data_IF_404296771800
#
_entry.id   IF_404296771800
#
_cell.length_a   1.000
_cell.length_b   1.000
_cell.length_c   1.000
_cell.angle_alpha   90.00
_cell.angle_beta   90.00
_cell.angle_gamma   90.00
#
_symmetry.space_group_name_H-M   'P 1'
#
loop_
_entity.id
_entity.type
_entity.pdbx_description
1 polymer ?
#
# COMPACT_ATOMS: atom_id res chain seq x y z
N UNK A 1 21.66 5.50 6.85
CA UNK A 1 21.22 4.54 5.54
C UNK A 1 20.10 4.95 5.84
N UNK A 2 19.40 5.03 4.28
CA UNK A 2 17.92 5.30 4.48
C UNK A 2 17.07 4.04 3.75
N UNK A 3 16.12 3.45 4.87
CA UNK A 3 15.28 2.09 4.31
C UNK A 3 14.29 2.26 3.19
N UNK A 4 13.92 1.80 2.86
CA UNK A 4 12.79 1.62 1.68
C UNK A 4 12.03 0.30 1.72
N UNK A 5 10.72 0.27 2.13
CA UNK A 5 10.22 -1.09 1.43
C UNK A 5 9.12 -0.73 0.86
N UNK A 6 9.09 -2.29 -0.02
CA UNK A 6 7.88 -2.04 -1.11
C UNK A 6 6.99 -2.64 -0.73
N UNK A 7 5.50 -2.27 -0.79
CA UNK A 7 4.25 -3.41 -0.53
C UNK A 7 3.89 -2.81 -1.94
N UNK A 8 3.07 -4.01 -2.34
CA UNK A 8 1.94 -4.62 -2.87
C UNK A 8 0.16 -4.38 -2.45
N UNK A 9 -0.71 -3.57 -2.94
CA UNK A 9 -1.91 -3.35 -2.27
C UNK A 9 -2.42 -4.68 -2.45
N UNK A 10 -3.76 -4.51 -1.55
CA UNK A 10 -4.36 -5.77 -1.98
C UNK A 10 -4.97 -6.21 -3.45
N UNK A 11 -5.16 -7.52 -3.77
CA UNK A 11 -5.36 -8.57 -4.47
C UNK A 11 -7.13 -8.10 -4.55
N UNK A 12 -8.04 -7.83 -5.81
CA UNK A 12 -9.32 -7.80 -5.67
C UNK A 12 -9.70 -9.02 -6.26
N UNK A 13 -10.47 -9.99 -5.41
CA UNK A 13 -10.61 -11.25 -5.66
C UNK A 13 -12.21 -11.33 -5.27
N UNK A 14 -12.78 -12.14 -5.96
CA UNK A 14 -14.19 -12.48 -6.03
C UNK A 14 -15.00 -12.92 -4.69
N UNK A 15 -14.67 -13.67 -4.11
CA UNK A 15 -14.60 -14.16 -2.85
C UNK A 15 -14.40 -13.74 -1.75
N UNK A 16 -13.34 -12.39 -1.85
CA UNK A 16 -12.79 -11.89 -0.48
C UNK A 16 -13.34 -9.86 -0.37
N UNK A 17 -13.70 -9.94 0.75
CA UNK A 17 -13.89 -8.54 0.61
C UNK A 17 -12.79 -7.81 1.17
N UNK A 18 -12.28 -6.95 -0.02
CA UNK A 18 -11.73 -6.30 -0.24
C UNK A 18 -12.00 -5.07 0.57
N UNK A 19 -12.34 -4.40 1.49
CA UNK A 19 -12.28 -3.24 2.48
C UNK A 19 -12.19 -4.36 3.32
N UNK A 20 -11.94 -5.08 4.18
CA UNK A 20 -11.33 -5.87 4.87
C UNK A 20 -9.56 -6.24 4.96
N UNK A 21 -9.24 -6.46 3.82
CA UNK A 21 -8.40 -6.49 3.10
C UNK A 21 -7.29 -5.35 2.94
N UNK A 22 -8.21 -4.28 2.78
CA UNK A 22 -7.51 -2.50 2.93
C UNK A 22 -7.13 -2.42 4.40
N UNK A 23 -8.48 -2.40 5.32
CA UNK A 23 -7.69 -2.32 6.91
C UNK A 23 -6.91 -3.34 7.48
N UNK A 24 -6.33 -4.51 6.87
CA UNK A 24 -5.39 -5.51 7.53
C UNK A 24 -3.79 -4.86 6.79
N UNK A 25 -3.94 -4.35 5.51
CA UNK A 25 -3.09 -3.78 4.95
C UNK A 25 -2.66 -2.49 5.21
N UNK A 26 -3.41 -1.43 6.02
CA UNK A 26 -2.97 -0.09 6.62
C UNK A 26 -2.54 -0.72 7.85
N UNK A 27 -3.01 -1.61 8.69
CA UNK A 27 -2.75 -2.00 10.00
C UNK A 27 -0.91 -2.46 9.92
N UNK A 28 -1.11 -2.65 9.14
CA UNK A 28 0.63 -3.52 9.06
C UNK A 28 1.67 -2.33 8.49
N UNK A 29 1.26 -1.32 7.41
CA UNK A 29 1.61 -0.15 6.90
C UNK A 29 1.62 0.34 8.44
N UNK A 30 1.21 0.70 9.32
CA UNK A 30 1.13 1.55 10.58
C UNK A 30 2.75 0.94 11.34
N UNK A 31 2.41 -0.35 11.57
CA UNK A 31 3.73 -1.29 12.02
C UNK A 31 4.88 -0.76 11.05
N UNK A 32 5.30 -1.43 9.93
CA UNK A 32 6.34 -1.21 8.89
C UNK A 32 6.99 0.35 9.09
N UNK A 33 5.90 1.29 9.37
CA UNK A 33 5.97 2.56 9.08
C UNK A 33 7.28 2.59 10.12
N UNK A 34 6.99 2.50 11.16
CA UNK A 34 8.37 2.85 12.50
C UNK A 34 9.60 1.84 12.25
N UNK A 35 9.77 1.50 10.93
CA UNK A 35 11.25 0.38 10.71
C UNK A 35 11.44 1.02 9.62
N UNK A 36 11.01 1.65 8.73
CA UNK A 36 11.96 2.17 7.40
C UNK A 36 11.33 3.88 7.11
N UNK A 37 12.07 4.53 6.41
CA UNK A 37 12.27 5.73 6.20
C UNK A 37 10.92 6.26 5.17
N UNK A 38 10.31 5.28 4.24
CA UNK A 38 9.71 5.43 2.84
C UNK A 38 9.00 4.05 2.49
N UNK A 39 8.28 4.11 2.05
CA UNK A 39 7.05 2.71 1.21
C UNK A 39 6.91 3.26 0.25
N UNK A 40 7.36 2.28 -0.80
CA UNK A 40 6.71 2.33 -2.41
C UNK A 40 5.48 0.96 -2.59
N UNK A 41 4.99 2.01 -3.35
CA UNK A 41 3.33 1.27 -3.70
C UNK A 41 3.42 0.91 -5.05
N UNK A 42 3.01 -0.69 -5.47
CA UNK A 42 3.45 -1.23 -6.90
C UNK A 42 2.01 -1.38 -7.49
N UNK A 43 1.71 -0.67 -8.53
CA UNK A 43 0.15 -1.07 -8.97
C UNK A 43 -0.19 -2.08 -9.40
N UNK A 44 0.55 -2.93 -10.22
CA UNK A 44 0.16 -4.26 -10.45
C UNK A 44 2.15 -4.97 -10.39
N UNK A 45 1.40 -6.45 -9.56
CA UNK A 45 2.55 -7.69 -9.81
C UNK A 45 1.58 -8.65 -10.36
N UNK A 46 2.22 -9.74 -11.03
CA UNK A 46 1.81 -10.79 -11.86
C UNK A 46 0.38 -11.14 -12.21
N UNK A 47 0.01 -9.93 -12.95
CA UNK A 47 -1.80 -9.96 -14.14
C UNK A 47 -2.74 -9.98 -13.28
N UNK A 48 -2.56 -9.95 -11.83
CA UNK A 48 -3.73 -9.97 -10.67
C UNK A 48 -4.30 -8.13 -10.80
N UNK A 49 -5.72 -8.04 -10.75
CA UNK A 49 -6.34 -6.75 -10.10
C UNK A 49 -5.71 -6.84 -8.81
N UNK A 50 -5.72 -5.33 -8.92
CA UNK A 50 -5.25 -5.01 -7.15
C UNK A 50 -5.81 -3.75 -6.77
N UNK A 51 -6.29 -3.53 -5.59
CA UNK A 51 -6.60 -1.91 -5.50
C UNK A 51 -5.36 -0.88 -5.87
N UNK A 52 -5.99 -0.06 -6.23
CA UNK A 52 -5.27 1.23 -6.89
C UNK A 52 -4.16 1.70 -5.71
N UNK A 53 -2.68 1.95 -6.52
CA UNK A 53 -1.90 2.89 -5.37
C UNK A 53 -2.21 3.92 -5.09
N UNK A 54 -2.89 4.64 -5.82
CA UNK A 54 -3.47 6.22 -5.59
C UNK A 54 -4.78 6.08 -4.19
N UNK A 55 -5.31 4.71 -4.48
CA UNK A 55 -6.39 5.28 -3.88
C UNK A 55 -5.83 4.22 -2.18
N UNK A 56 -5.45 3.11 -2.11
CA UNK A 56 -3.96 2.84 -1.17
C UNK A 56 -3.24 4.15 -0.38
N UNK A 57 -2.88 5.21 -1.17
CA UNK A 57 -2.15 6.11 -1.24
C UNK A 57 -2.17 7.35 -0.15
N UNK A 58 -3.34 7.16 -0.59
CA UNK A 58 -4.26 8.69 0.08
C UNK A 58 -4.99 8.30 1.50
N UNK A 59 -5.34 6.78 1.39
CA UNK A 59 -5.52 6.16 2.82
C UNK A 59 -3.99 6.07 3.71
N UNK A 60 -2.98 5.65 3.38
CA UNK A 60 -1.80 5.54 4.55
C UNK A 60 -1.69 7.21 4.68
N UNK A 61 -2.00 8.31 3.73
CA UNK A 61 -1.55 9.24 4.39
C UNK A 61 -2.72 9.72 5.05
N UNK A 62 -3.91 9.47 5.12
CA UNK A 62 -4.53 9.74 6.46
C UNK A 62 -4.26 9.06 7.84
N UNK A 63 -4.24 8.11 7.52
CA UNK A 63 -3.19 7.38 8.87
C UNK A 63 -2.25 7.61 9.23
N UNK A 64 -1.45 8.04 8.40
CA UNK A 64 0.40 8.02 8.66
C UNK A 64 0.23 9.50 7.95
N UNK A 65 0.39 10.60 8.85
CA UNK A 65 0.53 11.88 7.23
C UNK A 65 1.93 12.24 7.03
N UNK A 66 2.90 11.93 8.08
CA UNK A 66 3.93 12.13 7.69
C UNK A 66 5.01 11.21 7.31
N UNK A 67 4.40 9.50 7.06
CA UNK A 67 5.60 9.03 6.26
C UNK A 67 5.68 9.40 4.89
N UNK A 68 7.17 9.70 4.06
CA UNK A 68 6.90 9.89 2.50
C UNK A 68 6.32 8.44 2.11
N UNK A 69 5.49 8.33 1.08
CA UNK A 69 5.47 7.70 0.05
C UNK A 69 5.64 7.79 -1.48
N UNK A 70 5.69 6.82 -1.95
CA UNK A 70 5.98 6.90 -3.53
C UNK A 70 4.78 5.85 -4.12
N UNK A 71 4.57 6.14 -5.46
CA UNK A 71 3.73 4.86 -5.88
C UNK A 71 3.91 4.59 -7.11
N UNK A 72 4.10 3.75 -8.42
CA UNK A 72 4.41 3.39 -9.41
C UNK A 72 3.12 3.50 -9.91
N UNK A 73 3.13 4.02 -11.08
CA UNK A 73 1.21 3.58 -12.14
C UNK A 73 2.00 3.11 -13.48
N UNK A 74 1.45 2.39 -14.37
CA UNK A 74 1.27 2.04 -15.84
C UNK A 74 0.35 2.18 -16.91
N UNK A 75 0.53 3.38 -17.87
CA UNK A 75 -0.74 3.84 -18.45
C UNK A 75 -0.14 3.01 -19.61
#
# INVERSE_FOLDING_TARGET
MTIRYEANPPKILPDVNTDESIIKFIEKMKIISKKCDTIHITENVLGYERVSPIKIGKIIKKEIPNLPITVSLRV
#
